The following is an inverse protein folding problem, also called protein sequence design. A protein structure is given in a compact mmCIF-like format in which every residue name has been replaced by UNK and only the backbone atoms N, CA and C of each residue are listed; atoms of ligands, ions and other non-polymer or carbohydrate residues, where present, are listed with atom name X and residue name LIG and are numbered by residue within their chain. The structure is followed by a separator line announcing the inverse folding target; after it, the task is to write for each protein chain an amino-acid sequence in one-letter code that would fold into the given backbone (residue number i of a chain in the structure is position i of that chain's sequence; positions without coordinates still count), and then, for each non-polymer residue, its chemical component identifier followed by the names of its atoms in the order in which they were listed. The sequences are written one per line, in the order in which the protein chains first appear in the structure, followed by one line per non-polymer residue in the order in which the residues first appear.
data_IF_690217549496
#
_entry.id   IF_690217549496
#
_cell.length_a   1.000
_cell.length_b   1.000
_cell.length_c   1.000
_cell.angle_alpha   90.00
_cell.angle_beta   90.00
_cell.angle_gamma   90.00
#
_symmetry.space_group_name_H-M   'P 1'
#
loop_
_entity.id
_entity.type
_entity.pdbx_description
1 polymer ?
#
# COMPACT_ATOMS: atom_id res chain seq x y z
N UNK A 1 12.82 -26.08 5.99
CA UNK A 1 13.40 -24.35 5.43
C UNK A 1 12.97 -23.17 6.05
N UNK A 2 14.10 -22.32 6.88
CA UNK A 2 13.74 -21.38 7.35
C UNK A 2 13.87 -20.15 6.43
N UNK A 3 12.93 -19.56 6.37
CA UNK A 3 13.24 -17.95 5.52
C UNK A 3 13.23 -16.93 5.78
N UNK A 4 14.06 -16.52 6.55
CA UNK A 4 14.50 -15.22 7.38
C UNK A 4 14.18 -14.13 5.75
N UNK A 5 13.41 -13.30 5.71
CA UNK A 5 13.10 -12.46 4.93
C UNK A 5 12.27 -12.51 3.68
N UNK A 6 11.86 -11.58 2.58
CA UNK A 6 11.66 -11.65 2.08
C UNK A 6 12.08 -11.99 0.40
N UNK A 7 11.77 -12.67 -0.53
CA UNK A 7 11.98 -12.99 -1.43
C UNK A 7 12.61 -12.00 -2.28
N UNK A 8 13.64 -11.63 -3.38
CA UNK A 8 14.38 -10.74 -3.90
C UNK A 8 14.85 -11.15 -5.49
N UNK A 9 14.63 -9.80 -6.27
CA UNK A 9 15.27 -10.54 -7.51
C UNK A 9 16.74 -10.10 -7.33
N UNK A 10 17.22 -10.99 -8.25
CA UNK A 10 18.91 -11.03 -7.91
C UNK A 10 19.33 -10.87 -6.54
N UNK A 11 18.57 -11.25 -5.74
CA UNK A 11 18.99 -11.13 -4.21
C UNK A 11 18.76 -9.60 -3.72
N UNK A 12 18.39 -8.23 -4.48
CA UNK A 12 18.85 -7.41 -4.27
C UNK A 12 17.64 -7.05 -4.22
N UNK A 13 16.89 -6.84 -5.09
CA UNK A 13 15.27 -5.55 -5.07
C UNK A 13 13.64 -6.46 -4.36
N UNK A 14 13.24 -5.72 -3.92
CA UNK A 14 12.07 -7.09 -2.84
C UNK A 14 10.58 -7.04 -3.84
N UNK A 15 10.60 -6.17 -5.20
CA UNK A 15 10.16 -6.04 -6.15
C UNK A 15 10.27 -6.64 -7.57
N UNK A 16 9.48 -7.10 -8.04
CA UNK A 16 9.65 -7.69 -9.30
C UNK A 16 9.91 -6.12 -10.97
N UNK A 17 8.66 -5.37 -10.35
CA UNK A 17 8.88 -4.52 -11.47
C UNK A 17 8.77 -2.62 -10.20
N UNK A 18 9.52 -1.74 -11.29
CA UNK A 18 10.04 -0.76 -10.90
C UNK A 18 9.87 0.44 -11.65
N UNK A 19 9.79 1.53 -11.45
CA UNK A 19 10.31 2.77 -12.66
C UNK A 19 11.72 3.33 -11.92
N UNK A 20 12.44 3.15 -12.67
CA UNK A 20 14.61 3.26 -12.31
C UNK A 20 15.06 1.92 -12.81
N UNK A 21 15.52 1.46 -11.93
CA UNK A 21 16.50 0.72 -11.73
C UNK A 21 16.72 0.09 -12.56
N UNK A 22 18.03 0.75 -13.63
CA UNK A 22 18.30 0.51 -14.62
C UNK A 22 19.29 -0.92 -14.60
N UNK A 23 20.09 -1.00 -13.71
CA UNK A 23 20.94 -2.38 -14.04
C UNK A 23 20.74 -3.25 -13.70
N UNK A 24 19.25 -3.37 -13.16
CA UNK A 24 18.15 -4.46 -13.20
C UNK A 24 17.24 -4.81 -14.26
N UNK A 25 17.02 -3.90 -14.95
CA UNK A 25 16.10 -3.66 -16.02
C UNK A 25 15.84 -5.37 -17.08
N UNK A 26 16.83 -6.10 -16.70
CA UNK A 26 16.84 -7.81 -17.79
C UNK A 26 15.52 -8.31 -16.61
N UNK A 27 15.33 -8.01 -15.51
CA UNK A 27 14.29 -8.87 -14.69
C UNK A 27 13.54 -7.76 -14.04
N UNK A 28 13.77 -6.86 -13.66
CA UNK A 28 12.74 -5.68 -12.95
C UNK A 28 11.94 -4.71 -13.91
N UNK A 29 10.92 -4.89 -14.58
CA UNK A 29 9.87 -4.41 -15.81
C UNK A 29 9.61 -3.01 -15.40
N UNK A 30 9.10 -1.98 -16.30
CA UNK A 30 8.59 -0.97 -15.70
C UNK A 30 7.12 -0.92 -15.85
N UNK A 31 6.54 -2.08 -16.85
CA UNK A 31 4.94 -2.08 -17.45
C UNK A 31 4.58 -2.53 -16.12
N UNK A 32 3.27 -1.46 -15.76
CA UNK A 32 2.34 -1.31 -14.84
C UNK A 32 1.12 -2.41 -15.24
N UNK A 33 0.63 -3.09 -14.20
CA UNK A 33 -0.21 -3.71 -14.25
C UNK A 33 -2.10 -2.30 -14.22
N UNK A 34 -2.53 -2.80 -15.23
CA UNK A 34 -3.94 -1.69 -15.87
C UNK A 34 -5.41 -2.60 -15.13
N UNK A 35 -6.18 -1.84 -14.40
CA UNK A 35 -7.46 -2.25 -14.47
C UNK A 35 -8.41 -1.54 -14.60
N UNK A 36 -9.49 -1.82 -15.44
CA UNK A 36 -10.35 -0.30 -15.57
C UNK A 36 -11.09 -0.91 -14.63
N UNK A 37 -12.38 -0.47 -13.67
CA UNK A 37 -13.24 -1.02 -12.56
C UNK A 37 -14.41 -0.08 -13.57
N UNK A 38 -15.74 -0.26 -13.57
CA UNK A 38 -16.94 0.47 -13.50
C UNK A 38 -17.18 0.81 -11.72
N UNK A 39 -17.33 2.06 -11.81
CA UNK A 39 -17.62 2.30 -10.17
C UNK A 39 -19.20 1.93 -10.05
N UNK A 40 -19.57 1.18 -8.91
CA UNK A 40 -20.84 0.84 -7.93
C UNK A 40 -21.14 2.09 -6.97
N UNK A 41 -22.54 2.34 -6.92
CA UNK A 41 -22.94 3.07 -5.99
C UNK A 41 -22.59 2.47 -4.41
N UNK A 42 -22.08 1.41 -4.43
CA UNK A 42 -22.09 0.52 -3.11
C UNK A 42 -20.30 1.23 -2.40
N UNK A 43 -19.29 1.25 -3.77
CA UNK A 43 -18.24 1.79 -3.10
C UNK A 43 -18.25 3.31 -2.84
N UNK A 44 -17.33 3.21 -1.81
CA UNK A 44 -17.54 5.13 -1.16
C UNK A 44 -16.19 5.85 -0.95
N UNK A 45 -15.29 4.97 -1.51
CA UNK A 45 -13.78 5.56 -1.27
C UNK A 45 -13.07 4.41 -2.24
N UNK A 46 -12.13 5.07 -2.17
CA UNK A 46 -10.60 4.28 -2.81
C UNK A 46 -9.21 4.76 -1.59
N UNK A 47 -8.58 3.40 -0.90
CA UNK A 47 -7.44 3.56 -0.42
C UNK A 47 -6.40 3.29 -0.76
N UNK A 48 -5.34 4.30 -1.09
CA UNK A 48 -4.26 3.97 -1.90
C UNK A 48 -2.98 4.03 -0.87
N UNK A 49 -2.07 3.14 -0.46
CA UNK A 49 -1.10 3.41 0.50
C UNK A 49 0.47 3.16 0.11
N UNK A 50 1.55 3.30 0.39
CA UNK A 50 2.39 2.17 0.64
C UNK A 50 2.60 0.73 1.39
N UNK A 51 3.57 0.23 1.08
CA UNK A 51 3.82 -0.81 2.21
C UNK A 51 3.84 -0.79 3.47
N UNK A 52 4.58 0.35 4.19
CA UNK A 52 4.45 0.95 5.27
C UNK A 52 3.13 1.18 5.68
N UNK A 53 2.14 0.69 5.55
CA UNK A 53 0.66 0.74 5.80
C UNK A 53 0.20 -1.04 6.02
N UNK A 54 0.75 -1.89 4.44
CA UNK A 54 -0.30 -2.64 4.15
C UNK A 54 0.64 -3.93 4.74
N UNK A 55 2.05 -3.44 5.17
CA UNK A 55 2.71 -4.50 6.65
C UNK A 55 2.51 -4.71 7.50
N UNK A 56 1.25 -4.12 8.32
CA UNK A 56 0.67 -3.74 9.52
C UNK A 56 -0.83 -3.45 9.46
N UNK A 57 -1.28 -3.71 8.45
CA UNK A 57 -2.91 -3.57 8.06
C UNK A 57 -3.18 -4.72 7.16
N UNK A 58 -4.08 -5.54 7.13
CA UNK A 58 -4.44 -6.25 6.31
C UNK A 58 -5.75 -5.35 5.84
N UNK A 59 -6.02 -5.49 4.72
CA UNK A 59 -7.01 -4.76 4.03
C UNK A 59 -8.91 -4.18 4.33
N UNK A 60 -9.17 -5.37 5.25
CA UNK A 60 -10.63 -5.29 5.82
C UNK A 60 -10.09 -4.02 7.18
N UNK A 61 -9.09 -4.41 8.05
CA UNK A 61 -9.01 -3.31 8.57
C UNK A 61 -8.88 -1.89 8.40
N UNK A 62 -7.50 -1.95 7.58
CA UNK A 62 -7.96 -0.97 6.93
C UNK A 62 -8.99 0.18 6.03
N UNK A 63 -9.66 -0.56 5.87
CA UNK A 63 -10.89 -0.22 4.88
C UNK A 63 -12.31 0.53 6.53
N UNK A 64 -12.24 -0.38 7.52
CA UNK A 64 -12.75 -0.26 8.56
C UNK A 64 -12.42 0.48 9.57
N UNK A 65 -11.11 1.12 9.99
CA UNK A 65 -10.16 2.21 10.16
C UNK A 65 -10.73 3.70 9.78
N UNK A 66 -10.82 3.31 8.12
CA UNK A 66 -11.23 4.97 7.15
C UNK A 66 -12.69 4.98 8.11
N UNK A 67 -13.63 4.12 7.61
CA UNK A 67 -14.74 4.29 7.77
C UNK A 67 -15.61 4.72 9.45
N UNK A 68 -14.98 4.39 10.12
CA UNK A 68 -14.77 5.06 11.78
C UNK A 68 -14.53 6.34 11.80
N UNK A 69 -13.18 6.20 10.92
CA UNK A 69 -12.74 8.40 11.02
C UNK A 69 -12.93 8.81 10.12
N UNK A 70 -14.41 8.57 9.44
CA UNK A 70 -14.67 9.24 7.77
C UNK A 70 -14.85 10.78 8.37
N UNK A 71 -15.36 11.06 9.80
CA UNK A 71 -15.40 12.76 9.65
C UNK A 71 -14.43 13.27 10.26
N UNK A 72 -13.26 12.75 10.13
CA UNK A 72 -11.75 13.53 10.12
C UNK A 72 -11.40 14.12 9.70
N UNK A 73 -10.61 15.41 9.41
CA UNK A 73 -9.97 16.33 8.17
C UNK A 73 -9.13 14.46 7.19
N UNK A 74 -9.54 15.05 6.05
CA UNK A 74 -8.91 13.74 4.80
C UNK A 74 -9.04 12.63 5.38
N UNK A 75 -10.56 12.19 5.65
CA UNK A 75 -11.08 11.25 6.00
C UNK A 75 -10.26 9.54 6.80
N UNK A 76 -9.70 10.71 7.73
CA UNK A 76 -8.51 9.35 8.54
C UNK A 76 -7.58 9.21 8.27
N UNK A 77 -7.09 9.74 6.82
CA UNK A 77 -5.36 8.87 5.84
C UNK A 77 -4.59 9.02 7.04
N UNK A 78 -4.53 10.52 7.62
CA UNK A 78 -3.20 11.21 8.94
C UNK A 78 -3.43 9.61 9.98
N UNK A 79 -4.27 9.58 10.65
CA UNK A 79 -4.49 8.78 11.93
C UNK A 79 -4.35 7.24 11.57
N UNK A 80 -4.60 6.83 9.91
CA UNK A 80 -3.66 5.49 9.47
C UNK A 80 -3.10 5.85 9.75
N UNK A 81 -1.97 6.53 9.62
CA UNK A 81 -0.75 6.58 8.84
C UNK A 81 0.40 6.29 10.71
N UNK A 82 -0.21 7.21 11.29
CA UNK A 82 0.27 7.04 12.79
C UNK A 82 -0.63 5.56 13.22
N UNK A 83 -1.18 5.08 13.22
CA UNK A 83 -1.79 3.79 13.55
C UNK A 83 -0.58 2.80 13.21
N UNK A 84 -0.17 2.96 11.78
CA UNK A 84 0.36 2.03 11.32
C UNK A 84 1.85 2.26 11.94
N UNK A 85 2.48 3.60 12.35
CA UNK A 85 3.75 3.41 13.16
C UNK A 85 3.40 2.82 14.38
N UNK A 86 2.42 3.15 15.30
CA UNK A 86 2.14 2.34 16.38
C UNK A 86 2.06 1.05 16.69
N UNK A 87 1.64 0.63 15.44
CA UNK A 87 1.50 -0.79 15.28
C UNK A 87 3.39 -1.83 14.85
N UNK A 88 4.33 -0.88 15.16
CA UNK A 88 5.42 -1.22 14.62
C UNK A 88 6.32 -1.46 13.30
N UNK A 89 5.34 -0.43 12.18
CA UNK A 89 5.85 0.03 10.88
C UNK A 89 6.86 0.62 11.18
N UNK A 90 8.30 0.16 10.13
CA UNK A 90 9.58 0.47 10.07
C UNK A 90 9.67 1.32 8.97
N UNK A 91 8.97 1.23 8.12
CA UNK A 91 8.99 1.76 6.67
C UNK A 91 8.70 3.19 6.77
N UNK A 92 8.65 4.23 5.49
CA UNK A 92 7.85 5.22 5.13
C UNK A 92 6.50 4.84 4.80
N UNK A 93 5.54 5.47 5.47
CA UNK A 93 3.97 5.47 5.87
C UNK A 93 3.82 6.15 4.60
N UNK A 94 2.65 6.45 3.85
CA UNK A 94 1.83 7.08 2.94
C UNK A 94 0.47 6.66 2.55
N UNK A 95 -0.21 7.82 2.55
CA UNK A 95 -1.28 6.94 2.39
C UNK A 95 -2.39 8.12 1.35
N UNK A 96 -3.17 7.99 0.40
CA UNK A 96 -4.37 9.11 0.19
C UNK A 96 -5.69 8.34 -0.02
N UNK A 97 -6.79 8.73 0.47
CA UNK A 97 -8.14 8.31 0.55
C UNK A 97 -8.72 8.99 -0.89
N UNK A 98 -9.54 8.51 -1.15
CA UNK A 98 -10.18 9.59 -2.79
C UNK A 98 -11.74 8.91 -2.39
N UNK A 99 -12.59 10.60 -1.83
CA UNK A 99 -14.00 9.77 -1.60
C UNK A 99 -14.63 9.87 -3.30
N UNK A 100 -15.27 8.64 -3.05
CA UNK A 100 -16.16 8.55 -4.80
C UNK A 100 -17.58 8.95 -4.84
#
# INVERSE_FOLDING_TARGET
VIHLGVPRVQGILAVSRAIGDAELKRFVIADPETRTVRRSPTQKFVLIATDGIWDVFTNMEAVAFIQDRWGEPGHGARSLGQEAFDRGSFDNVCCVVVDL
#
